data_IF_328022365793
#
_entry.id   IF_328022365793
#
_cell.length_a   1.000
_cell.length_b   1.000
_cell.length_c   1.000
_cell.angle_alpha   90.00
_cell.angle_beta   90.00
_cell.angle_gamma   90.00
#
_symmetry.space_group_name_H-M   'P 1'
#
loop_
_entity.id
_entity.type
_entity.pdbx_description
1 polymer ?
#
# COMPACT_ATOMS: atom_id res chain seq x y z
N UNK A 1 -3.41 -8.14 -10.45
CA UNK A 1 -3.27 -7.00 -10.77
C UNK A 1 -4.11 -6.36 -9.94
N UNK A 2 -3.91 -5.23 -9.83
CA UNK A 2 -5.09 -4.07 -8.62
C UNK A 2 -6.14 -3.69 -9.90
N UNK A 3 -7.27 -3.31 -9.05
CA UNK A 3 -8.24 -3.02 -9.54
C UNK A 3 -8.76 -1.58 -8.81
N UNK A 4 -10.08 -1.04 -9.12
CA UNK A 4 -10.78 0.31 -8.35
C UNK A 4 -11.18 -0.84 -7.45
N UNK A 5 -11.78 -1.70 -6.81
CA UNK A 5 -11.80 -2.79 -5.37
C UNK A 5 -10.28 -2.47 -4.42
N UNK A 6 -9.18 -2.42 -5.01
CA UNK A 6 -7.61 -2.70 -4.64
C UNK A 6 -7.90 -1.52 -3.16
N UNK A 7 -7.59 -1.92 -2.15
CA UNK A 7 -7.24 -1.54 -1.41
C UNK A 7 -5.92 -1.91 -0.44
N UNK A 8 -5.03 -0.96 -0.78
CA UNK A 8 -3.45 -2.05 -0.88
C UNK A 8 -2.65 -1.06 0.55
N UNK A 9 -2.39 -1.89 1.34
CA UNK A 9 -1.52 -1.75 2.40
C UNK A 9 0.06 -1.37 1.62
N UNK A 10 0.54 -0.52 1.54
CA UNK A 10 2.15 -0.37 1.36
C UNK A 10 3.14 0.50 2.34
N UNK A 11 3.90 -0.21 2.84
CA UNK A 11 5.21 0.27 3.41
C UNK A 11 6.56 0.70 2.90
N UNK A 12 6.36 0.99 1.78
CA UNK A 12 7.63 1.10 0.31
C UNK A 12 7.82 2.64 1.05
N UNK A 13 9.26 2.94 0.99
CA UNK A 13 9.63 3.99 1.07
C UNK A 13 9.30 4.94 -0.22
N UNK A 14 8.77 6.30 -0.20
CA UNK A 14 8.34 6.83 -1.54
C UNK A 14 9.81 7.20 -2.47
N UNK A 15 11.32 6.81 -2.70
CA UNK A 15 11.85 7.08 -3.22
C UNK A 15 11.91 7.67 -4.64
N UNK A 16 12.51 8.38 -5.02
CA UNK A 16 12.89 8.34 -6.76
C UNK A 16 13.40 7.28 -6.97
N UNK A 17 12.95 6.99 -8.52
CA UNK A 17 11.83 6.86 -9.19
C UNK A 17 10.68 5.67 -8.46
N UNK A 18 11.32 4.41 -8.19
CA UNK A 18 10.94 3.23 -7.95
C UNK A 18 9.52 3.48 -6.96
N UNK A 19 9.74 3.75 -5.40
CA UNK A 19 8.99 4.15 -4.19
C UNK A 19 7.73 4.52 -4.42
N UNK A 20 7.93 5.78 -5.16
CA UNK A 20 7.21 6.53 -5.49
C UNK A 20 5.89 5.97 -6.75
N UNK A 21 7.14 5.54 -7.65
CA UNK A 21 5.75 5.11 -8.97
C UNK A 21 5.14 3.89 -8.17
N UNK A 22 5.39 2.92 -7.58
CA UNK A 22 4.67 1.72 -7.46
C UNK A 22 3.86 1.82 -6.20
N UNK A 23 4.57 2.50 -5.14
CA UNK A 23 3.77 2.31 -3.82
C UNK A 23 2.79 3.47 -3.56
N UNK A 24 2.79 4.67 -4.83
CA UNK A 24 1.78 5.38 -4.72
C UNK A 24 1.07 6.01 -5.73
N UNK A 25 1.58 6.11 -6.68
CA UNK A 25 1.26 6.42 -8.31
C UNK A 25 0.72 5.00 -9.12
N UNK A 26 1.19 3.74 -8.98
CA UNK A 26 0.88 2.55 -9.39
C UNK A 26 -0.87 2.36 -8.85
N UNK A 27 -1.04 2.42 -8.02
CA UNK A 27 -2.64 1.97 -7.43
C UNK A 27 -3.60 2.85 -7.61
N UNK A 28 -3.37 4.45 -7.72
CA UNK A 28 -4.09 5.62 -8.26
C UNK A 28 -4.41 5.10 -9.51
N UNK A 29 -3.34 5.28 -10.02
CA UNK A 29 -3.51 4.88 -11.67
C UNK A 29 -4.45 3.68 -12.09
N UNK A 30 -4.62 2.39 -10.98
CA UNK A 30 -5.41 1.39 -11.45
C UNK A 30 -7.16 2.16 -10.81
N UNK A 31 -7.59 3.37 -10.03
CA UNK A 31 -8.60 3.86 -9.38
C UNK A 31 -8.25 3.01 -8.19
N UNK A 32 -7.44 2.20 -7.44
CA UNK A 32 -7.49 1.74 -6.29
C UNK A 32 -7.10 2.75 -4.83
N UNK A 33 -7.09 2.65 -4.03
CA UNK A 33 -6.69 3.17 -2.60
C UNK A 33 -5.60 2.79 -1.75
N UNK A 34 -4.54 3.74 -1.48
CA UNK A 34 -3.25 3.21 -1.04
C UNK A 34 -3.18 3.33 0.35
N UNK A 35 -3.09 2.35 1.63
CA UNK A 35 -3.38 2.39 3.30
C UNK A 35 -1.19 2.95 3.04
N UNK A 36 -0.65 4.04 3.32
CA UNK A 36 0.17 4.29 3.33
C UNK A 36 0.96 3.99 5.05
N UNK A 37 1.64 3.05 5.21
CA UNK A 37 2.20 2.97 6.65
C UNK A 37 3.65 3.00 6.43
N UNK A 38 4.23 4.66 7.22
CA UNK A 38 5.54 5.23 7.22
C UNK A 38 5.98 4.11 8.74
N UNK A 39 7.61 4.25 8.61
CA UNK A 39 8.01 3.11 9.98
C UNK A 39 6.90 2.24 10.38
N UNK A 40 6.80 0.90 9.46
CA UNK A 40 6.23 -0.20 9.83
C UNK A 40 6.67 -1.04 10.62
N UNK A 41 5.56 -1.59 11.79
CA UNK A 41 6.39 -2.52 12.59
C UNK A 41 5.48 -3.65 12.19
N UNK A 42 6.27 -4.59 11.68
CA UNK A 42 5.70 -5.96 11.36
C UNK A 42 4.87 -6.62 12.06
N UNK A 43 4.34 -6.40 13.02
CA UNK A 43 4.00 -6.85 14.83
C UNK A 43 2.34 -6.56 14.53
N UNK A 44 2.22 -5.53 13.69
CA UNK A 44 1.02 -4.15 13.67
C UNK A 44 0.71 -4.32 12.09
N UNK A 45 1.06 -4.90 11.23
CA UNK A 45 0.27 -5.23 9.98
C UNK A 45 -1.00 -6.16 10.21
N UNK A 46 -0.77 -7.04 10.46
CA UNK A 46 -2.27 -7.69 10.86
C UNK A 46 -3.30 -6.88 11.40
N UNK A 47 -3.43 -6.32 12.49
CA UNK A 47 -4.35 -5.59 12.55
C UNK A 47 -4.45 -4.80 11.90
N UNK A 48 -3.56 -3.74 11.02
CA UNK A 48 -3.78 -2.38 10.32
C UNK A 48 -4.51 -2.97 9.37
N UNK A 49 -4.17 -4.17 8.46
CA UNK A 49 -5.12 -5.20 7.14
C UNK A 49 -6.41 -5.15 7.87
N UNK A 50 -6.91 -5.91 8.97
CA UNK A 50 -7.86 -5.93 9.17
C UNK A 50 -8.79 -4.56 9.59
N UNK A 51 -8.34 -3.31 10.03
CA UNK A 51 -8.77 -2.15 10.25
C UNK A 51 -9.04 -1.78 8.71
N UNK A 52 -8.28 -1.37 8.30
CA UNK A 52 -8.39 -0.80 6.88
C UNK A 52 -9.42 -1.41 5.54
N UNK A 53 -9.38 -2.81 5.79
CA UNK A 53 -9.89 -4.34 5.08
C UNK A 53 -8.83 -4.49 3.41
N UNK A 54 -7.60 -4.22 4.01
CA UNK A 54 -6.84 -4.38 2.73
C UNK A 54 -7.13 -5.47 1.94
N UNK A 55 -6.52 -5.46 0.84
CA UNK A 55 -6.54 -6.56 0.25
C UNK A 55 -5.83 -7.02 -1.12
N UNK A 56 -4.40 -6.36 -0.62
CA UNK A 56 -3.32 -6.62 -1.23
C UNK A 56 -2.13 -5.49 -0.77
N UNK A 57 -1.22 -5.95 -0.51
CA UNK A 57 0.38 -5.66 0.21
C UNK A 57 1.35 -4.88 -1.02
N UNK A 58 1.83 -3.72 -0.54
CA UNK A 58 3.14 -3.71 -1.14
C UNK A 58 4.50 -3.56 0.22
N UNK A 59 4.95 -4.37 0.11
CA UNK A 59 5.90 -4.82 1.22
C UNK A 59 7.62 -4.25 0.62
N UNK A 60 8.21 -3.54 1.66
CA UNK A 60 9.50 -3.36 1.95
C UNK A 60 10.20 -4.48 2.59
#
# INVERSE_FOLDING_TARGET
>A
GLDRRSRVLSTLEWTLPDGLLRGLLGPLAAGASVVQVTNADPAKLDARRDAERTTADLLA
#
